data_IF_963088312682
#
_entry.id   IF_963088312682
#
_cell.length_a   1.000
_cell.length_b   1.000
_cell.length_c   1.000
_cell.angle_alpha   90.00
_cell.angle_beta   90.00
_cell.angle_gamma   90.00
#
_symmetry.space_group_name_H-M   'P 1'
#
loop_
_entity.id
_entity.type
_entity.pdbx_description
1 polymer ?
#
# COMPACT_ATOMS: atom_id res chain seq x y z
N UNK A 1 10.68 -22.62 -17.96
CA UNK A 1 10.03 -23.73 -17.02
C UNK A 1 8.65 -24.79 -17.49
N UNK A 2 9.08 -25.69 -16.50
CA UNK A 2 7.64 -27.05 -17.54
C UNK A 2 6.53 -26.84 -16.78
N UNK A 3 5.76 -27.47 -17.32
CA UNK A 3 3.75 -27.14 -16.83
C UNK A 3 4.11 -27.80 -15.61
N UNK A 4 4.89 -29.30 -15.39
CA UNK A 4 5.28 -29.33 -13.58
C UNK A 4 5.31 -28.42 -12.54
N UNK A 5 6.48 -27.49 -13.24
CA UNK A 5 6.97 -27.01 -12.15
C UNK A 5 6.30 -25.30 -11.95
N UNK A 6 5.25 -24.81 -13.32
CA UNK A 6 4.47 -24.10 -12.87
C UNK A 6 3.04 -24.88 -11.96
N UNK A 7 2.62 -25.82 -11.96
CA UNK A 7 1.66 -26.91 -11.42
C UNK A 7 2.51 -26.54 -9.91
N UNK A 8 3.33 -26.88 -9.73
CA UNK A 8 4.29 -27.02 -7.78
C UNK A 8 4.12 -25.81 -7.39
N UNK A 9 4.22 -24.48 -8.39
CA UNK A 9 4.30 -23.18 -7.56
C UNK A 9 3.20 -22.37 -7.61
N UNK A 10 2.20 -22.99 -8.03
CA UNK A 10 0.91 -22.29 -7.58
C UNK A 10 -0.49 -23.88 -6.82
N UNK A 11 -0.16 -23.20 -5.94
CA UNK A 11 -1.44 -24.57 -5.37
C UNK A 11 -2.69 -24.28 -5.73
N UNK A 12 -3.29 -25.34 -6.18
CA UNK A 12 -4.63 -25.69 -6.40
C UNK A 12 -4.93 -25.29 -7.48
N UNK A 13 -3.83 -24.81 -8.46
CA UNK A 13 -4.20 -24.63 -9.79
C UNK A 13 -4.23 -25.98 -10.65
N UNK A 14 -4.97 -26.12 -12.05
CA UNK A 14 -5.06 -27.55 -12.52
C UNK A 14 -4.59 -27.09 -13.88
N UNK A 15 -4.38 -27.74 -14.95
CA UNK A 15 -3.86 -28.04 -16.16
C UNK A 15 -4.96 -27.26 -17.03
N UNK A 16 -6.58 -27.49 -16.79
CA UNK A 16 -7.35 -26.85 -17.35
C UNK A 16 -7.50 -25.60 -17.32
N UNK A 17 -7.25 -24.89 -16.38
CA UNK A 17 -6.99 -23.48 -16.40
C UNK A 17 -5.95 -22.86 -17.15
N UNK A 18 -4.38 -23.55 -17.12
CA UNK A 18 -3.12 -23.13 -17.91
C UNK A 18 -4.02 -23.33 -19.44
N UNK A 19 -4.63 -24.21 -20.08
CA UNK A 19 -4.59 -23.88 -21.24
C UNK A 19 -5.92 -23.29 -21.55
N UNK A 20 -6.73 -22.38 -20.78
CA UNK A 20 -7.62 -21.49 -21.00
C UNK A 20 -7.31 -20.39 -20.63
N UNK A 21 -6.07 -20.05 -20.50
CA UNK A 21 -5.11 -19.20 -20.30
C UNK A 21 -4.60 -18.38 -21.33
N UNK A 22 -4.07 -19.54 -21.96
CA UNK A 22 -3.18 -20.27 -23.14
C UNK A 22 -4.11 -19.63 -24.25
N UNK A 23 -5.21 -20.48 -24.55
CA UNK A 23 -6.31 -20.56 -25.58
C UNK A 23 -7.01 -18.50 -26.04
N UNK A 24 -6.96 -18.04 -24.57
CA UNK A 24 -7.21 -16.88 -24.40
C UNK A 24 -6.33 -15.64 -24.72
N UNK A 25 -5.24 -16.12 -24.70
CA UNK A 25 -3.56 -15.37 -25.21
C UNK A 25 -3.30 -14.52 -23.94
N UNK A 26 -3.95 -14.88 -22.79
CA UNK A 26 -3.39 -14.22 -21.45
C UNK A 26 -2.16 -14.41 -20.73
N UNK A 27 -1.45 -15.99 -21.73
CA UNK A 27 -0.46 -15.92 -21.27
C UNK A 27 0.39 -17.16 -22.83
N UNK A 28 1.74 -16.77 -22.93
CA UNK A 28 2.21 -17.16 -24.45
C UNK A 28 3.72 -18.04 -24.42
N UNK A 29 3.45 -19.11 -23.67
CA UNK A 29 4.90 -20.20 -23.27
C UNK A 29 4.98 -20.20 -24.60
N UNK A 30 6.43 -20.45 -24.83
CA UNK A 30 7.13 -21.11 -26.40
C UNK A 30 6.49 -21.99 -26.20
N UNK A 31 6.65 -22.53 -27.72
CA UNK A 31 6.37 -23.72 -28.39
C UNK A 31 7.88 -24.73 -28.76
N UNK A 32 8.55 -25.37 -27.61
CA UNK A 32 9.73 -26.05 -28.20
C UNK A 32 9.07 -27.79 -28.56
N UNK A 33 9.69 -27.52 -30.16
CA UNK A 33 9.50 -29.01 -31.11
C UNK A 33 10.53 -29.76 -30.75
N UNK A 34 10.06 -31.14 -30.12
CA UNK A 34 10.93 -32.13 -29.72
C UNK A 34 10.27 -33.20 -30.50
N UNK A 35 11.37 -34.08 -30.99
CA UNK A 35 10.98 -35.16 -32.25
C UNK A 35 9.57 -35.77 -31.89
N UNK A 36 9.05 -35.91 -30.98
CA UNK A 36 7.55 -36.90 -30.91
C UNK A 36 6.57 -36.13 -30.40
N UNK A 37 6.36 -34.81 -29.23
CA UNK A 37 6.02 -34.46 -28.89
C UNK A 37 6.15 -32.66 -28.95
N UNK A 38 5.24 -31.65 -28.98
CA UNK A 38 5.34 -30.33 -28.78
C UNK A 38 5.08 -30.22 -26.99
N UNK A 39 6.28 -29.29 -26.63
CA UNK A 39 6.61 -28.85 -25.27
C UNK A 39 6.02 -27.46 -25.18
N UNK A 40 5.74 -27.03 -23.78
CA UNK A 40 5.81 -26.14 -23.47
C UNK A 40 6.21 -25.76 -22.62
N UNK A 41 6.98 -24.06 -22.86
CA UNK A 41 7.89 -23.89 -22.34
C UNK A 41 7.96 -22.20 -21.91
N UNK A 42 7.49 -22.06 -19.96
CA UNK A 42 6.78 -21.01 -19.47
C UNK A 42 7.79 -20.04 -18.95
N UNK A 43 7.61 -19.27 -19.50
CA UNK A 43 8.23 -17.92 -18.73
C UNK A 43 8.22 -16.88 -17.54
N UNK A 44 9.18 -16.40 -16.76
CA UNK A 44 8.87 -16.00 -15.16
C UNK A 44 7.71 -15.08 -15.31
N UNK A 45 7.43 -14.29 -16.46
CA UNK A 45 6.52 -13.59 -16.43
C UNK A 45 4.72 -14.60 -17.12
N UNK A 46 4.87 -15.75 -17.76
CA UNK A 46 4.20 -16.40 -17.49
C UNK A 46 3.64 -16.85 -16.41
N UNK A 47 4.60 -17.25 -15.71
CA UNK A 47 4.22 -17.94 -14.16
C UNK A 47 3.82 -17.03 -12.79
N UNK A 48 3.79 -15.97 -13.44
CA UNK A 48 3.86 -14.36 -12.63
C UNK A 48 2.13 -14.14 -12.94
N UNK A 49 1.69 -14.24 -14.40
CA UNK A 49 0.44 -14.17 -14.89
C UNK A 49 -0.24 -14.83 -14.19
N UNK A 50 0.10 -16.02 -14.86
CA UNK A 50 -0.64 -16.78 -14.01
C UNK A 50 -1.05 -17.48 -12.65
N UNK A 51 0.06 -17.17 -11.36
CA UNK A 51 -0.21 -16.84 -10.24
C UNK A 51 -1.10 -15.98 -10.35
N UNK A 52 -1.29 -14.73 -10.13
CA UNK A 52 -2.03 -13.50 -10.16
C UNK A 52 -3.14 -13.62 -10.51
N UNK A 53 -3.69 -14.22 -12.19
CA UNK A 53 -4.50 -14.25 -12.51
C UNK A 53 -5.15 -15.67 -11.55
N UNK A 54 -4.82 -16.67 -11.17
CA UNK A 54 -5.52 -17.59 -10.71
C UNK A 54 -5.72 -17.44 -8.92
N UNK A 55 -4.89 -16.26 -8.70
CA UNK A 55 -5.70 -15.81 -7.08
C UNK A 55 -6.68 -15.09 -7.31
N UNK A 56 -7.05 -14.03 -8.21
CA UNK A 56 -8.36 -13.76 -8.67
C UNK A 56 -9.36 -14.33 -9.07
N UNK A 57 -9.12 -15.13 -10.28
CA UNK A 57 -10.08 -16.49 -10.07
C UNK A 57 -10.46 -17.14 -8.86
N UNK A 58 -9.47 -17.64 -7.84
CA UNK A 58 -10.03 -18.31 -6.88
C UNK A 58 -11.44 -17.66 -5.86
N UNK A 59 -10.98 -16.32 -6.43
CA UNK A 59 -11.86 -15.42 -5.54
C UNK A 59 -13.39 -15.21 -5.69
N UNK A 60 -13.38 -15.74 -6.73
CA UNK A 60 -14.70 -15.67 -7.74
C UNK A 60 -15.19 -14.94 -8.89
N UNK A 61 -14.21 -14.15 -9.00
CA UNK A 61 -13.61 -13.20 -10.25
C UNK A 61 -13.77 -14.07 -11.76
N UNK A 62 -14.59 -13.47 -12.49
CA UNK A 62 -14.66 -13.96 -14.00
C UNK A 62 -13.08 -13.95 -14.44
N UNK A 63 -12.83 -14.68 -15.71
CA UNK A 63 -11.49 -14.44 -15.85
C UNK A 63 -10.99 -13.25 -16.73
N UNK A 64 -11.57 -12.74 -17.55
CA UNK A 64 -11.40 -11.58 -17.54
C UNK A 64 -11.37 -10.24 -16.80
N UNK A 65 -11.76 -10.01 -15.84
CA UNK A 65 -12.05 -9.27 -14.77
C UNK A 65 -10.47 -9.80 -13.57
N UNK A 66 -10.34 -11.08 -13.68
CA UNK A 66 -9.40 -11.64 -12.63
C UNK A 66 -7.72 -11.13 -13.70
N UNK A 67 -8.01 -11.33 -15.14
CA UNK A 67 -6.56 -10.77 -15.85
C UNK A 67 -6.89 -8.80 -15.97
N UNK A 68 -8.02 -8.56 -15.99
CA UNK A 68 -7.79 -7.08 -15.83
C UNK A 68 -7.08 -6.95 -14.55
N UNK A 69 -7.42 -7.04 -13.81
CA UNK A 69 -7.13 -6.79 -11.93
C UNK A 69 -5.23 -7.10 -11.94
N UNK A 70 -4.84 -8.04 -12.43
CA UNK A 70 -3.73 -9.19 -12.32
C UNK A 70 -2.86 -8.48 -13.22
N UNK A 71 -3.44 -7.78 -14.63
CA UNK A 71 -2.40 -7.04 -15.42
C UNK A 71 -2.32 -5.12 -15.02
N UNK A 72 -3.01 -4.72 -14.31
CA UNK A 72 -3.47 -3.09 -14.20
C UNK A 72 -2.20 -3.02 -14.07
N UNK A 73 -1.76 -1.43 -14.37
CA UNK A 73 -0.63 -0.68 -14.07
C UNK A 73 -1.14 0.34 -13.50
N UNK A 74 -2.31 0.37 -13.27
CA UNK A 74 -2.96 1.81 -12.28
C UNK A 74 -3.05 0.92 -10.76
N UNK A 75 -2.01 1.76 -10.72
CA UNK A 75 -2.18 1.30 -8.80
C UNK A 75 -2.72 3.07 -7.57
N UNK A 76 -3.40 2.27 -6.96
CA UNK A 76 -3.45 3.74 -6.04
C UNK A 76 -2.91 3.31 -4.48
N UNK A 77 -2.22 4.26 -3.87
CA UNK A 77 -1.97 4.45 -2.46
C UNK A 77 -2.81 3.93 -2.15
N UNK A 78 -3.25 3.25 -0.82
CA UNK A 78 -3.89 2.90 0.34
C UNK A 78 -3.39 3.50 1.20
N UNK A 79 -3.88 4.04 2.63
CA UNK A 79 -3.45 4.12 3.82
C UNK A 79 -4.33 2.95 4.85
N UNK A 80 -3.85 2.42 5.59
CA UNK A 80 -4.70 1.28 6.23
C UNK A 80 -4.39 2.22 7.61
N UNK A 81 -5.15 2.53 8.55
CA UNK A 81 -4.90 2.74 10.21
C UNK A 81 -5.56 1.21 10.78
N UNK A 82 -5.10 0.46 11.43
CA UNK A 82 -5.25 -0.51 12.40
C UNK A 82 -5.14 -0.25 13.98
N UNK A 83 -6.48 -0.82 14.50
CA UNK A 83 -6.39 -1.03 16.13
C UNK A 83 -5.26 -2.40 16.42
N UNK A 84 -3.87 -2.28 17.01
CA UNK A 84 -3.04 -3.49 17.17
C UNK A 84 -2.65 -3.55 18.69
N UNK A 85 -3.26 -4.92 19.08
CA UNK A 85 -2.48 -5.21 20.79
C UNK A 85 -1.07 -4.72 20.84
N UNK A 86 -0.57 -4.31 21.57
CA UNK A 86 1.13 -3.96 21.81
C UNK A 86 2.06 -5.17 21.26
N UNK A 87 1.77 -6.45 21.57
CA UNK A 87 2.33 -7.65 22.02
C UNK A 87 2.31 -8.10 19.89
N UNK A 88 1.39 -7.52 19.46
CA UNK A 88 0.80 -7.94 17.91
C UNK A 88 1.96 -7.08 16.63
N UNK A 89 2.21 -5.80 17.23
CA UNK A 89 2.76 -4.28 16.30
C UNK A 89 3.89 -4.94 15.92
N UNK A 90 4.57 -5.01 16.56
CA UNK A 90 6.20 -6.15 16.39
C UNK A 90 6.11 -7.08 15.50
N UNK A 91 5.19 -7.84 15.42
CA UNK A 91 5.15 -9.21 14.85
C UNK A 91 4.25 -9.29 13.44
N UNK A 92 3.31 -8.13 13.18
CA UNK A 92 2.59 -7.39 12.45
C UNK A 92 3.35 -6.67 11.33
N UNK A 93 4.53 -5.83 11.60
CA UNK A 93 5.01 -4.58 11.01
C UNK A 93 6.53 -6.26 10.68
N UNK A 94 7.00 -6.93 10.79
CA UNK A 94 7.83 -7.17 10.27
C UNK A 94 6.90 -8.36 9.00
N UNK A 95 5.99 -9.14 9.58
CA UNK A 95 5.03 -9.84 8.36
C UNK A 95 5.03 -9.00 7.25
N UNK A 96 4.20 -8.09 7.58
CA UNK A 96 4.27 -6.90 6.33
C UNK A 96 5.34 -6.42 5.32
N UNK A 97 6.32 -6.61 6.06
CA UNK A 97 7.46 -6.74 5.00
C UNK A 97 7.81 -7.62 3.63
N UNK A 98 7.12 -8.93 3.81
CA UNK A 98 7.43 -9.69 2.88
C UNK A 98 6.53 -9.54 1.82
N UNK A 99 5.35 -8.52 2.18
CA UNK A 99 3.81 -8.31 0.82
C UNK A 99 4.69 -7.40 -0.33
N UNK A 100 5.29 -7.75 -1.33
CA UNK A 100 5.69 -6.58 -2.34
C UNK A 100 4.73 -5.31 -2.74
N UNK A 101 3.67 -5.27 -2.27
CA UNK A 101 2.66 -4.18 -2.03
C UNK A 101 2.75 -3.27 -1.10
N UNK A 102 3.43 -3.45 -0.16
CA UNK A 102 3.45 -2.81 1.06
C UNK A 102 4.64 -1.40 0.80
N UNK A 103 4.59 -0.05 1.10
CA UNK A 103 5.20 0.46 0.96
C UNK A 103 6.00 1.41 2.40
N UNK A 104 5.40 1.26 3.29
CA UNK A 104 5.64 1.83 4.37
C UNK A 104 4.82 0.72 5.83
N UNK A 105 5.00 1.13 6.43
CA UNK A 105 4.51 0.78 7.86
C UNK A 105 5.00 1.19 9.14
N UNK A 106 4.13 1.41 10.19
CA UNK A 106 4.63 3.00 10.62
C UNK A 106 3.78 2.63 12.33
N UNK A 107 4.32 1.59 13.38
CA UNK A 107 3.57 2.19 14.56
C UNK A 107 3.10 3.73 15.45
N UNK A 108 2.37 4.08 15.53
CA UNK A 108 1.91 5.22 15.74
C UNK A 108 1.25 5.93 17.23
N UNK A 109 1.65 6.90 17.89
CA UNK A 109 0.75 6.97 19.02
C UNK A 109 -0.42 7.93 18.15
N UNK A 110 -1.47 7.90 18.41
CA UNK A 110 -2.91 9.09 18.65
C UNK A 110 -4.29 7.51 18.98
N UNK A 111 -5.41 8.51 18.92
CA UNK A 111 -6.62 8.17 19.82
C UNK A 111 -6.48 6.71 19.10
N UNK A 112 -6.69 6.17 17.99
CA UNK A 112 -7.67 5.54 17.34
C UNK A 112 -6.47 4.40 16.35
N UNK A 113 -5.84 4.60 16.17
CA UNK A 113 -5.05 4.27 15.43
C UNK A 113 -3.45 3.99 16.02
N UNK A 114 -2.95 2.40 16.13
CA UNK A 114 -1.89 2.06 16.75
C UNK A 114 -1.04 1.78 15.59
N UNK A 115 -1.42 1.45 14.35
CA UNK A 115 -0.44 1.54 13.38
C UNK A 115 -1.02 1.73 12.14
N UNK A 116 -0.11 2.64 11.32
CA UNK A 116 -0.47 3.04 9.95
C UNK A 116 0.57 2.93 8.85
N UNK A 117 -0.48 1.34 7.91
CA UNK A 117 0.61 1.04 7.02
C UNK A 117 0.20 1.87 5.52
N UNK A 118 0.57 1.85 4.77
CA UNK A 118 1.14 2.61 3.34
C UNK A 118 1.17 0.80 2.10
N UNK A 119 0.14 1.11 1.48
CA UNK A 119 0.81 0.04 0.33
C UNK A 119 0.00 0.36 -0.90
N UNK A 120 0.61 -0.38 -2.04
CA UNK A 120 0.03 0.08 -3.49
C UNK A 120 -0.66 -1.35 -4.02
N UNK A 121 -2.06 -0.73 -4.04
CA UNK A 121 -3.19 -1.98 -4.63
C UNK A 121 -3.85 -1.19 -5.51
N UNK A 122 -4.49 -2.65 -6.41
CA UNK A 122 -4.92 -2.16 -7.45
C UNK A 122 -6.08 -1.65 -7.68
N UNK A 123 -6.75 -1.54 -5.99
CA UNK A 123 -7.72 -0.61 -5.60
C UNK A 123 -8.37 -1.04 -4.26
N UNK A 124 -9.52 -0.62 -3.73
CA UNK A 124 -9.54 -0.65 -1.87
C UNK A 124 -9.81 -1.98 -1.49
N UNK A 125 -10.42 -2.91 -1.88
CA UNK A 125 -10.84 -4.30 -1.63
C UNK A 125 -9.50 -5.32 -1.62
N UNK A 126 -8.24 -4.52 -2.70
CA UNK A 126 -7.20 -5.48 -2.48
C UNK A 126 -6.08 -5.22 -1.11
N UNK A 127 -6.54 -4.06 -0.19
CA UNK A 127 -6.17 -3.53 0.72
C UNK A 127 -6.35 -4.16 1.89
N UNK A 128 -8.20 -4.57 1.90
CA UNK A 128 -8.85 -5.49 3.00
C UNK A 128 -8.45 -7.20 2.69
N UNK A 129 -8.30 -7.53 1.24
CA UNK A 129 -7.90 -8.56 0.85
C UNK A 129 -6.41 -9.17 1.77
N UNK A 130 -5.52 -8.14 1.85
CA UNK A 130 -4.23 -7.93 1.91
C UNK A 130 -4.48 -8.02 3.91
N UNK A 131 -5.16 -7.30 4.75
CA UNK A 131 -5.26 -7.23 5.82
C UNK A 131 -5.87 -8.73 6.47
N UNK A 132 -7.05 -9.02 6.13
CA UNK A 132 -7.76 -10.18 6.81
C UNK A 132 -7.24 -11.21 7.24
N UNK A 133 -6.28 -11.95 6.30
CA UNK A 133 -5.57 -13.07 6.89
C UNK A 133 -4.52 -12.64 8.06
N UNK A 134 -3.96 -11.31 7.76
CA UNK A 134 -3.07 -10.84 9.53
C UNK A 134 -4.09 -10.89 10.00
N UNK A 135 -5.25 -10.17 10.39
CA UNK A 135 -6.04 -10.12 11.68
C UNK A 135 -6.22 -11.24 12.23
N UNK A 136 -5.95 -12.31 12.02
CA UNK A 136 -6.51 -13.73 12.62
C UNK A 136 -5.21 -13.58 13.39
N UNK A 137 -3.94 -13.66 12.93
CA UNK A 137 -2.92 -14.03 13.24
C UNK A 137 -2.12 -12.85 13.95
N UNK A 138 -2.07 -11.93 14.17
CA UNK A 138 -1.62 -10.08 14.53
C UNK A 138 -2.26 -9.63 15.52
N UNK A 139 -3.79 -9.81 15.94
CA UNK A 139 -3.99 -9.54 17.20
C UNK A 139 -4.55 -8.02 17.12
N UNK A 140 -4.98 -7.61 15.32
CA UNK A 140 -5.40 -6.59 15.05
C UNK A 140 -6.91 -6.61 15.78
N UNK A 141 -7.31 -5.37 16.29
CA UNK A 141 -8.59 -5.15 16.95
C UNK A 141 -9.64 -4.54 15.85
N UNK A 142 -10.51 -4.74 16.43
CA UNK A 142 -11.94 -3.94 15.36
C UNK A 142 -11.79 -4.08 13.97
N UNK A 143 -12.31 -3.09 13.23
CA UNK A 143 -12.40 -3.07 11.15
C UNK A 143 -10.90 -1.94 11.50
N UNK A 144 -9.94 -2.24 10.52
CA UNK A 144 -9.30 -1.76 10.08
C UNK A 144 -9.80 -0.41 8.99
N UNK A 145 -9.05 1.25 9.13
CA UNK A 145 -9.37 2.03 8.90
C UNK A 145 -9.08 2.48 6.93
N UNK A 146 -9.50 2.25 5.87
CA UNK A 146 -9.00 2.10 4.84
C UNK A 146 -9.53 3.62 3.62
N UNK A 147 -8.49 3.83 3.66
CA UNK A 147 -8.40 5.49 2.98
C UNK A 147 -7.79 5.28 1.68
N UNK A 148 -8.03 5.46 0.46
CA UNK A 148 -8.28 5.51 -0.91
C UNK A 148 -7.28 6.70 -1.38
N UNK A 149 -5.91 6.67 -1.75
CA UNK A 149 -5.22 7.75 -2.20
C UNK A 149 -5.22 7.82 -3.36
N UNK A 150 -5.03 9.17 -4.25
CA UNK A 150 -5.39 9.23 -5.75
C UNK A 150 -4.08 9.97 -5.99
N UNK A 151 -4.36 11.43 -5.80
CA UNK A 151 -3.43 12.85 -6.02
C UNK A 151 -2.33 12.37 -4.76
N UNK A 152 -1.03 12.32 -5.00
CA UNK A 152 -0.16 12.56 -4.60
C UNK A 152 1.29 13.11 -4.96
N UNK A 153 2.02 13.97 -4.08
CA UNK A 153 3.43 14.34 -4.25
C UNK A 153 4.48 14.02 -3.12
N UNK A 154 5.75 13.67 -3.52
CA UNK A 154 6.42 13.39 -2.23
C UNK A 154 7.80 13.93 -2.83
N UNK A 155 8.77 14.48 -1.78
CA UNK A 155 9.98 14.94 -1.95
C UNK A 155 10.43 14.30 -1.92
N UNK A 156 11.98 14.20 -2.97
CA UNK A 156 12.70 13.42 -2.91
C UNK A 156 13.71 13.61 -2.05
N UNK A 157 14.48 12.42 -1.24
CA UNK A 157 15.39 12.24 -0.40
C UNK A 157 16.78 13.25 -0.25
N UNK A 158 17.01 13.42 -1.67
CA UNK A 158 18.53 14.40 -1.54
C UNK A 158 18.14 15.69 -1.62
N UNK A 159 17.51 16.02 -0.70
CA UNK A 159 17.58 17.64 0.12
C UNK A 159 17.98 17.15 1.68
N UNK A 160 18.58 16.24 2.04
CA UNK A 160 19.44 16.13 3.09
C UNK A 160 21.15 16.19 2.91
N UNK A 161 21.23 17.43 3.15
CA UNK A 161 22.51 18.18 3.05
C UNK A 161 22.25 18.49 4.50
N UNK A 162 23.27 17.82 5.41
CA UNK A 162 23.53 18.05 6.62
C UNK A 162 22.99 17.96 8.21
N UNK A 163 23.61 16.83 8.78
CA UNK A 163 24.06 16.30 10.02
C UNK A 163 22.45 15.79 10.68
N UNK A 164 22.66 14.24 10.64
CA UNK A 164 22.92 14.06 11.75
C UNK A 164 21.93 13.51 13.08
N UNK A 165 20.86 14.61 13.32
CA UNK A 165 19.50 14.29 14.20
C UNK A 165 18.72 13.72 13.63
N UNK A 166 17.94 12.79 14.24
CA UNK A 166 17.06 11.80 14.62
C UNK A 166 15.78 12.55 14.33
N UNK A 167 15.27 12.80 13.18
CA UNK A 167 14.14 13.10 13.16
C UNK A 167 12.90 13.05 13.42
N UNK A 168 11.67 13.49 14.13
CA UNK A 168 10.45 12.93 14.57
C UNK A 168 9.66 12.89 13.77
N UNK A 169 8.99 11.53 13.03
CA UNK A 169 8.27 11.37 11.95
C UNK A 169 6.59 11.55 12.47
N UNK A 170 5.72 11.71 11.71
CA UNK A 170 4.16 11.91 11.98
C UNK A 170 3.32 12.17 10.62
N UNK A 171 2.33 11.81 10.79
CA UNK A 171 1.50 11.14 9.66
C UNK A 171 -0.03 12.68 10.31
N UNK A 172 -0.53 13.31 9.59
CA UNK A 172 -1.34 14.69 10.07
C UNK A 172 -2.29 14.40 9.17
N UNK A 173 -3.55 13.41 9.12
CA UNK A 173 -4.90 13.51 8.53
C UNK A 173 -5.97 15.06 8.88
N UNK A 174 -6.46 15.23 7.79
CA UNK A 174 -6.91 16.86 7.66
C UNK A 174 -8.27 16.40 6.87
N UNK A 175 -9.22 17.04 7.40
CA UNK A 175 -10.67 17.29 7.10
C UNK A 175 -10.41 18.94 6.38
N UNK A 176 -10.66 18.85 5.07
CA UNK A 176 -10.74 19.87 3.96
C UNK A 176 -11.85 20.01 3.05
N UNK A 177 -12.95 20.70 2.61
CA UNK A 177 -13.81 20.93 2.03
C UNK A 177 -13.23 20.18 0.37
N UNK A 178 -13.91 19.35 -0.32
CA UNK A 178 -13.94 19.19 -1.32
C UNK A 178 -13.16 20.02 -2.26
N UNK A 179 -13.85 21.59 -2.18
CA UNK A 179 -13.47 22.61 -2.82
C UNK A 179 -12.59 22.84 -3.06
N UNK A 180 -11.33 22.99 -2.02
CA UNK A 180 -10.45 23.58 -1.50
C UNK A 180 -9.26 22.42 -1.34
N UNK A 181 -9.25 21.20 -1.46
CA UNK A 181 -8.25 20.41 -1.81
C UNK A 181 -6.93 20.62 -2.38
N UNK A 182 -7.32 20.84 -3.47
CA UNK A 182 -6.07 21.32 -4.33
C UNK A 182 -5.31 22.70 -3.84
N UNK A 183 -6.04 23.75 -3.82
CA UNK A 183 -5.84 24.89 -2.76
C UNK A 183 -4.69 24.38 -1.40
N UNK A 184 -5.45 23.13 -0.64
CA UNK A 184 -4.52 22.57 0.68
C UNK A 184 -3.05 21.83 0.35
N UNK A 185 -3.10 21.05 -0.99
CA UNK A 185 -2.43 20.38 -1.32
C UNK A 185 -1.47 21.33 -1.94
N UNK A 186 -1.06 22.32 -2.25
CA UNK A 186 -0.03 23.35 -3.04
C UNK A 186 0.35 24.13 -2.17
N UNK A 187 -0.28 24.84 -0.46
CA UNK A 187 -0.16 24.79 0.43
C UNK A 187 0.87 24.10 1.71
N UNK A 188 0.60 22.66 1.00
CA UNK A 188 1.46 21.56 1.85
C UNK A 188 3.04 21.99 1.10
N UNK A 189 2.79 21.55 0.19
CA UNK A 189 4.22 21.57 -0.71
C UNK A 189 5.10 22.48 -1.07
N UNK A 190 4.86 23.89 -0.22
CA UNK A 190 5.59 24.91 -0.35
C UNK A 190 5.71 24.50 1.48
N UNK A 191 5.85 23.69 2.41
CA UNK A 191 5.83 23.57 3.85
C UNK A 191 7.12 23.03 3.66
N UNK A 192 8.25 22.92 4.06
CA UNK A 192 9.76 22.15 4.40
C UNK A 192 9.41 20.85 4.58
N UNK A 193 8.61 21.01 6.40
CA UNK A 193 8.68 19.35 6.80
C UNK A 193 7.91 18.23 6.11
N UNK A 194 7.43 18.75 5.39
CA UNK A 194 6.08 18.08 4.68
C UNK A 194 6.60 17.06 3.63
N UNK A 195 6.99 15.52 3.75
CA UNK A 195 7.45 15.29 3.22
C UNK A 195 6.62 14.13 2.20
N UNK A 196 5.53 14.06 1.98
CA UNK A 196 4.25 13.75 0.69
C UNK A 196 3.28 14.24 1.70
N UNK A 197 2.27 14.31 0.78
CA UNK A 197 0.76 14.33 1.45
C UNK A 197 0.32 13.83 0.08
N UNK A 198 -1.07 13.21 0.63
CA UNK A 198 -1.88 12.20 -0.52
C UNK A 198 -3.23 12.85 -0.56
N UNK A 199 -4.59 13.27 -1.43
CA UNK A 199 -5.70 13.43 -1.47
C UNK A 199 -5.98 12.02 -1.19
N UNK A 200 -7.35 11.77 -0.25
CA UNK A 200 -7.73 10.51 0.12
C UNK A 200 -9.38 10.72 0.48
N UNK A 201 -10.08 9.49 0.60
CA UNK A 201 -11.16 9.23 0.63
C UNK A 201 -11.65 8.46 1.68
N UNK A 202 -12.34 8.89 2.46
CA UNK A 202 -12.63 8.20 3.95
C UNK A 202 -13.26 9.45 4.95
N UNK A 203 -12.51 9.17 6.09
CA UNK A 203 -12.52 10.09 7.44
C UNK A 203 -11.97 10.89 6.97
N UNK A 204 -11.36 11.10 5.94
CA UNK A 204 -9.91 12.21 6.39
C UNK A 204 -9.94 12.17 4.15
N UNK A 205 -9.61 13.97 3.83
CA UNK A 205 -9.58 14.32 2.67
C UNK A 205 -8.02 14.62 2.58
N UNK A 206 -6.93 14.42 3.45
CA UNK A 206 -5.37 14.44 2.62
C UNK A 206 -4.98 13.43 4.12
N UNK A 207 -4.13 12.83 3.66
CA UNK A 207 -2.98 12.16 4.67
C UNK A 207 -1.45 13.22 4.14
N UNK A 208 -0.96 13.78 5.38
CA UNK A 208 0.29 14.44 4.96
C UNK A 208 1.12 13.49 5.82
N UNK A 209 2.86 13.05 5.29
CA UNK A 209 3.64 13.03 6.29
C UNK A 209 4.88 13.92 6.17
N UNK A 210 4.78 14.33 7.64
CA UNK A 210 5.78 15.30 8.01
C UNK A 210 7.05 14.75 8.52
N UNK A 211 8.30 15.38 8.44
CA UNK A 211 9.47 14.59 9.18
C UNK A 211 9.97 16.34 9.57
N UNK A 212 9.98 16.44 11.30
CA UNK A 212 10.81 17.66 12.23
C UNK A 212 11.16 17.36 12.97
N UNK A 213 12.05 18.54 13.24
CA UNK A 213 12.95 17.78 14.25
C UNK A 213 12.55 17.22 15.76
N UNK A 214 11.48 18.09 16.70
CA UNK A 214 11.24 17.37 17.94
C UNK A 214 9.56 17.66 17.94
N UNK A 215 8.94 17.60 18.77
CA UNK A 215 7.78 17.70 19.25
C UNK A 215 7.32 19.43 19.81
N UNK A 216 8.17 19.87 19.54
CA UNK A 216 8.26 21.66 19.80
C UNK A 216 7.81 22.21 18.18
N UNK A 217 8.77 21.08 17.34
CA UNK A 217 8.85 21.98 16.21
C UNK A 217 7.47 21.17 15.23
N UNK A 218 6.83 19.95 16.00
CA UNK A 218 5.50 19.46 15.41
C UNK A 218 4.63 20.32 15.40
N UNK A 219 4.26 21.02 16.89
CA UNK A 219 3.31 21.40 17.66
C UNK A 219 3.29 22.75 16.67
N UNK A 220 4.24 23.56 16.60
CA UNK A 220 4.64 24.64 15.81
C UNK A 220 3.95 24.40 14.35
N UNK A 221 4.53 23.41 13.51
CA UNK A 221 3.88 23.25 12.30
C UNK A 221 2.47 22.77 12.38
N UNK A 222 2.00 22.21 13.21
CA UNK A 222 0.37 22.37 13.11
C UNK A 222 -0.37 23.15 13.50
N UNK A 223 0.13 23.97 14.52
CA UNK A 223 -0.65 25.22 14.95
C UNK A 223 -0.96 26.61 14.02
N UNK A 224 0.89 26.69 13.64
CA UNK A 224 0.97 27.61 12.82
C UNK A 224 1.14 27.63 11.72
N UNK A 225 1.13 26.57 11.00
CA UNK A 225 1.35 26.57 9.32
C UNK A 225 0.46 25.52 8.94
N UNK A 226 -0.47 24.46 9.35
CA UNK A 226 -1.20 23.55 9.14
C UNK A 226 -2.54 24.37 9.29
N UNK A 227 -2.87 24.88 10.94
CA UNK A 227 -4.31 25.32 11.09
C UNK A 227 -4.43 26.85 10.48
N UNK A 228 -3.42 27.86 10.14
CA UNK A 228 -3.25 28.89 9.55
C UNK A 228 -3.86 28.30 8.29
N UNK A 229 -3.86 27.42 7.89
CA UNK A 229 -4.48 27.26 6.39
C UNK A 229 -6.14 27.42 6.61
N UNK A 230 -6.74 28.50 5.79
CA UNK A 230 -8.45 28.60 6.47
C UNK A 230 -9.40 27.65 5.93
N UNK A 231 -8.93 26.68 5.10
CA UNK A 231 -9.62 25.55 4.42
C UNK A 231 -9.52 24.17 5.75
N UNK A 232 -8.89 24.27 6.29
CA UNK A 232 -7.87 23.09 7.31
C UNK A 232 -9.40 23.17 8.48
N UNK A 233 -10.38 21.95 8.12
CA UNK A 233 -11.42 22.19 9.04
C UNK A 233 -10.84 21.40 10.70
N UNK A 234 -10.05 20.68 10.71
CA UNK A 234 -9.44 19.46 11.69
C UNK A 234 -8.46 19.10 11.32
N UNK A 235 -7.57 18.33 12.09
CA UNK A 235 -6.37 17.49 11.83
C UNK A 235 -6.55 16.46 13.17
N UNK A 236 -5.76 15.30 13.13
CA UNK A 236 -5.58 13.77 13.90
C UNK A 236 -4.34 14.13 13.25
N UNK A 237 -3.13 14.04 14.50
CA UNK A 237 -1.66 13.89 14.48
C UNK A 237 -1.09 12.87 15.21
N UNK A 238 -0.86 11.27 14.64
CA UNK A 238 -0.03 10.48 14.67
C UNK A 238 1.68 10.58 14.58
N UNK A 239 2.24 10.42 15.68
CA UNK A 239 3.39 10.60 16.10
C UNK A 239 4.62 9.19 15.53
N UNK A 240 5.05 8.90 14.48
CA UNK A 240 5.55 7.33 14.69
C UNK A 240 6.65 7.09 15.58
N UNK A 241 6.44 5.78 15.48
CA UNK A 241 7.34 5.34 17.03
C UNK A 241 8.52 4.84 15.99
N UNK A 242 10.01 5.00 16.21
CA UNK A 242 10.74 4.78 14.85
C UNK A 242 11.41 3.49 15.12
N UNK A 243 11.05 3.29 16.31
CA UNK A 243 11.94 1.45 16.60
C UNK A 243 10.91 0.66 15.81
N UNK A 244 9.34 0.84 15.58
CA UNK A 244 8.40 0.09 14.69
C UNK A 244 7.93 0.25 13.14
N UNK A 245 9.28 1.51 12.69
CA UNK A 245 8.99 2.35 11.36
C UNK A 245 9.83 1.08 10.15
N UNK A 246 8.94 1.32 9.15
CA UNK A 246 9.64 0.92 8.23
C UNK A 246 9.24 1.46 7.12
N UNK A 247 9.70 1.67 5.87
CA UNK A 247 9.54 1.79 4.55
C UNK A 247 10.64 1.62 3.51
N UNK A 248 9.79 1.30 1.98
CA UNK A 248 10.40 0.97 1.00
C UNK A 248 11.10 2.09 0.24
#
# INVERSE_FOLDING_TARGET
MELKQVLAQVPGLNRRFIYYLEARGYIRPAQIQKRRIARRDFSNEDLAAIRDVWRYYQRGYALKAAYELATTTQRVVTYVGARVAERGMAVLAERLKDYPQILEVAAVHGADIDMLIKAQTPNAEEAYHLLVPLMAETGITGLPQVLLGEESFRRSAEHKGREGKTGMLAYILMKVPVKNVAEVMDQLKALEPVQEASTVYGESDIVAKVEVKDQEHLDTLIMEQVHAIPAVESTRTFVVIRRLHWSR
#
